data_IF_003365644642
#
_entry.id   IF_003365644642
#
_cell.length_a   1.000
_cell.length_b   1.000
_cell.length_c   1.000
_cell.angle_alpha   90.00
_cell.angle_beta   90.00
_cell.angle_gamma   90.00
#
_symmetry.space_group_name_H-M   'P 1'
#
loop_
_entity.id
_entity.type
_entity.pdbx_description
1 polymer ?
#
# COMPACT_ATOMS: atom_id res chain seq x y z
N UNK A 1 -24.15 23.99 35.05
CA UNK A 1 -24.00 24.74 33.92
C UNK A 1 -24.71 24.50 32.87
N UNK A 2 -25.06 24.67 32.58
CA UNK A 2 -26.21 23.72 30.68
C UNK A 2 -24.71 23.76 29.87
N UNK A 3 -25.15 22.82 29.06
CA UNK A 3 -23.48 21.94 28.40
C UNK A 3 -23.91 22.48 27.20
N UNK A 4 -22.79 22.71 26.49
CA UNK A 4 -23.28 23.08 24.98
C UNK A 4 -23.17 21.41 23.98
N UNK A 5 -23.85 21.72 23.46
CA UNK A 5 -24.27 20.03 22.59
C UNK A 5 -23.61 20.49 20.94
N UNK A 6 -23.07 19.24 20.90
CA UNK A 6 -22.31 18.65 19.35
C UNK A 6 -23.65 18.93 18.42
N UNK A 7 -23.11 19.61 17.29
CA UNK A 7 -23.77 21.08 16.46
C UNK A 7 -23.36 22.12 16.65
N UNK A 8 -23.35 22.87 17.78
CA UNK A 8 -23.18 24.03 18.32
C UNK A 8 -21.93 24.04 19.20
N UNK A 9 -20.98 23.44 18.96
CA UNK A 9 -19.60 23.68 19.76
C UNK A 9 -18.78 24.78 19.46
N UNK A 10 -18.24 25.48 20.34
CA UNK A 10 -16.98 26.57 19.64
C UNK A 10 -16.38 26.42 18.54
N UNK A 11 -15.83 24.88 18.74
CA UNK A 11 -14.93 24.86 17.27
C UNK A 11 -15.88 24.79 15.78
N UNK A 12 -17.67 24.32 15.81
CA UNK A 12 -18.12 24.05 15.33
C UNK A 12 -18.85 25.48 14.53
N UNK A 13 -19.03 26.68 15.23
CA UNK A 13 -19.29 28.20 15.36
C UNK A 13 -17.99 28.55 15.07
N UNK A 14 -16.76 28.31 15.48
CA UNK A 14 -15.40 28.95 14.34
C UNK A 14 -14.74 27.60 14.33
N UNK A 15 -14.29 27.46 13.81
CA UNK A 15 -13.22 26.56 13.70
C UNK A 15 -11.79 26.40 13.57
N UNK A 16 -11.68 28.30 13.48
CA UNK A 16 -10.25 29.19 13.79
C UNK A 16 -9.76 29.01 15.18
N UNK A 17 -10.77 28.93 15.67
CA UNK A 17 -10.22 28.98 17.52
C UNK A 17 -9.35 27.49 17.43
N UNK A 18 -7.69 27.99 17.77
CA UNK A 18 -6.92 26.82 17.93
C UNK A 18 -6.45 27.55 19.50
N UNK A 19 -6.11 28.39 19.71
CA UNK A 19 -6.29 28.25 21.71
C UNK A 19 -6.60 29.77 22.20
N UNK A 20 -5.86 29.53 23.52
CA UNK A 20 -6.71 30.44 24.57
C UNK A 20 -8.50 30.70 24.50
N UNK A 21 -9.04 29.82 24.74
CA UNK A 21 -9.94 29.36 24.43
C UNK A 21 -10.11 29.35 25.98
N UNK A 22 -10.89 29.48 26.82
CA UNK A 22 -11.12 29.23 28.47
C UNK A 22 -12.69 28.63 28.47
N UNK A 23 -12.86 27.62 29.40
CA UNK A 23 -13.89 27.07 29.60
C UNK A 23 -13.80 26.48 31.23
N UNK A 24 -14.56 25.56 31.50
CA UNK A 24 -15.18 25.42 32.68
C UNK A 24 -15.92 23.68 32.61
N UNK A 25 -14.52 23.05 33.66
CA UNK A 25 -15.13 20.88 33.75
C UNK A 25 -16.79 21.29 34.21
N UNK A 26 -17.21 20.44 33.44
CA UNK A 26 -18.70 20.03 34.01
C UNK A 26 -18.80 18.54 34.62
N UNK A 27 -18.06 17.52 34.28
CA UNK A 27 -17.45 16.28 35.18
C UNK A 27 -16.53 16.03 34.48
N UNK A 28 -15.31 14.89 35.51
CA UNK A 28 -14.45 13.99 34.74
C UNK A 28 -14.68 12.52 35.40
N UNK A 29 -15.28 11.59 34.85
CA UNK A 29 -15.64 10.33 35.06
C UNK A 29 -14.28 9.49 34.63
N UNK A 30 -13.92 8.54 35.60
CA UNK A 30 -13.11 7.49 35.65
C UNK A 30 -13.60 6.25 34.28
N UNK A 31 -12.75 6.00 33.19
CA UNK A 31 -13.29 5.29 32.14
C UNK A 31 -13.08 3.49 33.09
N UNK A 32 -13.72 3.11 32.80
CA UNK A 32 -13.80 1.32 33.47
C UNK A 32 -12.97 0.51 32.77
N UNK A 33 -11.92 -0.28 33.28
CA UNK A 33 -10.82 -1.18 32.73
C UNK A 33 -10.85 -2.14 32.49
N UNK A 34 -12.17 -2.01 31.50
CA UNK A 34 -12.63 -3.39 30.67
C UNK A 34 -11.28 -3.54 29.36
N UNK A 35 -11.01 -2.68 29.07
CA UNK A 35 -10.17 -2.49 27.71
C UNK A 35 -8.85 -1.67 27.91
N UNK A 36 -8.15 -1.61 29.12
CA UNK A 36 -6.82 -1.02 29.54
C UNK A 36 -6.18 -1.61 30.56
N UNK A 37 -5.94 -2.75 30.25
CA UNK A 37 -5.67 -3.73 31.50
C UNK A 37 -4.28 -3.35 31.85
N UNK A 38 -3.79 -2.50 31.15
CA UNK A 38 -1.69 -2.14 31.21
C UNK A 38 -1.62 -0.71 30.94
N UNK A 39 -2.60 0.12 30.86
CA UNK A 39 -2.52 1.73 30.46
C UNK A 39 -2.51 2.52 31.59
N UNK A 40 -2.11 3.74 31.53
CA UNK A 40 -2.23 4.52 32.58
C UNK A 40 -3.99 4.99 32.77
N UNK A 41 -4.26 5.28 34.17
CA UNK A 41 -5.75 5.29 34.09
C UNK A 41 -6.14 6.43 32.85
N UNK A 42 -6.98 6.33 33.06
CA UNK A 42 -8.16 7.22 31.88
C UNK A 42 -9.42 7.77 32.27
N UNK A 43 -9.67 9.15 32.10
CA UNK A 43 -10.92 9.94 32.29
C UNK A 43 -11.41 10.52 31.15
N UNK A 44 -12.94 10.13 31.12
CA UNK A 44 -13.43 11.22 30.04
C UNK A 44 -14.06 12.73 30.97
N UNK A 45 -13.67 13.86 30.77
CA UNK A 45 -13.68 14.71 30.83
C UNK A 45 -14.83 15.72 29.81
N UNK A 46 -15.72 15.93 30.54
CA UNK A 46 -16.78 17.56 29.96
C UNK A 46 -16.54 18.53 30.31
N UNK A 47 -16.29 19.22 29.03
CA UNK A 47 -16.80 20.68 29.07
C UNK A 47 -17.67 21.43 29.03
N UNK A 48 -17.77 22.40 29.66
CA UNK A 48 -18.51 23.55 29.64
C UNK A 48 -19.02 23.89 27.98
N UNK A 49 -18.49 24.01 27.26
CA UNK A 49 -18.11 24.02 25.70
C UNK A 49 -16.54 23.83 25.50
N UNK A 50 -16.11 23.53 23.92
CA UNK A 50 -14.75 23.33 23.62
C UNK A 50 -14.63 23.39 22.62
N UNK A 51 -13.27 24.01 21.59
CA UNK A 51 -13.37 24.03 20.95
C UNK A 51 -12.02 22.81 20.29
N UNK A 52 -12.08 21.41 20.82
CA UNK A 52 -11.56 20.63 20.28
C UNK A 52 -12.98 19.68 19.74
N UNK A 53 -12.57 19.34 18.64
CA UNK A 53 -14.03 18.82 17.72
C UNK A 53 -13.48 16.87 18.12
N UNK A 54 -15.04 16.23 18.96
CA UNK A 54 -15.17 14.87 18.59
C UNK A 54 -14.75 14.32 17.64
N UNK A 55 -15.98 13.96 17.25
CA UNK A 55 -15.62 13.33 15.89
C UNK A 55 -16.97 13.44 15.27
N UNK A 56 -17.07 13.26 13.66
CA UNK A 56 -18.61 12.97 13.20
C UNK A 56 -18.43 13.52 11.34
N UNK A 57 -19.53 12.67 10.81
CA UNK A 57 -18.98 13.08 9.05
C UNK A 57 -17.95 12.65 8.44
N UNK A 58 -17.18 12.00 9.01
CA UNK A 58 -16.33 11.17 8.39
C UNK A 58 -14.97 12.20 8.68
N UNK A 59 -14.82 12.73 9.57
CA UNK A 59 -13.59 14.12 10.47
C UNK A 59 -12.98 13.28 11.31
N UNK A 60 -11.96 12.63 11.49
CA UNK A 60 -11.44 12.41 12.85
C UNK A 60 -11.11 13.49 13.97
N UNK A 61 -11.39 13.15 15.63
CA UNK A 61 -11.02 13.99 16.59
C UNK A 61 -9.80 15.12 16.19
N UNK A 62 -10.11 15.92 17.08
CA UNK A 62 -8.97 16.05 17.09
C UNK A 62 -8.22 16.16 18.82
N UNK A 63 -6.76 16.46 18.44
CA UNK A 63 -6.06 16.10 19.76
C UNK A 63 -5.95 17.44 20.28
N UNK A 64 -5.08 17.75 21.55
CA UNK A 64 -5.19 18.81 21.94
C UNK A 64 -4.57 18.86 23.72
N UNK A 65 -4.40 20.21 24.36
CA UNK A 65 -4.17 20.43 25.81
C UNK A 65 -5.00 21.53 26.41
N UNK A 66 -5.35 20.70 27.60
CA UNK A 66 -6.31 21.80 28.96
C UNK A 66 -5.26 22.34 29.45
N UNK A 67 -4.51 23.30 29.41
CA UNK A 67 -3.94 24.14 30.82
C UNK A 67 -4.96 24.63 32.13
N UNK A 68 -4.87 24.02 33.56
CA UNK A 68 -5.56 24.47 34.18
C UNK A 68 -5.36 25.66 34.75
N UNK A 69 -6.20 26.18 35.23
CA UNK A 69 -6.08 27.89 35.40
C UNK A 69 -6.45 28.45 36.85
N UNK A 70 -7.03 27.66 37.56
CA UNK A 70 -7.45 27.69 38.94
C UNK A 70 -7.14 26.35 39.84
N UNK A 71 -7.39 26.61 41.09
CA UNK A 71 -7.04 25.24 42.01
C UNK A 71 -5.65 24.92 42.66
N UNK A 72 -5.56 23.75 42.62
CA UNK A 72 -4.68 23.20 43.52
C UNK A 72 -3.67 22.58 42.47
N UNK A 73 -3.94 22.19 41.52
CA UNK A 73 -3.40 22.35 40.07
C UNK A 73 -2.77 23.05 38.97
N UNK A 74 -3.24 24.80 39.65
CA UNK A 74 -2.83 25.66 38.56
C UNK A 74 -1.43 25.71 37.61
N UNK A 75 -1.82 25.72 36.37
CA UNK A 75 -0.56 25.84 35.64
C UNK A 75 -0.28 24.09 35.22
N UNK A 76 -1.07 23.49 35.70
CA UNK A 76 -0.84 21.75 35.08
C UNK A 76 -1.77 21.70 33.50
N UNK A 77 -0.85 21.53 32.74
CA UNK A 77 -1.13 20.66 31.47
C UNK A 77 -1.99 19.52 31.12
N UNK A 78 -3.00 19.38 31.12
CA UNK A 78 -3.71 17.45 30.94
C UNK A 78 -3.20 17.45 29.57
N UNK A 79 -3.05 16.42 28.65
CA UNK A 79 -2.73 15.87 27.41
C UNK A 79 -4.32 15.44 27.13
N UNK A 80 -5.33 15.92 25.90
CA UNK A 80 -6.24 15.31 25.41
C UNK A 80 -5.81 13.89 24.16
N UNK A 81 -6.48 12.89 24.43
CA UNK A 81 -5.69 12.19 23.30
C UNK A 81 -6.23 11.56 22.36
N UNK A 82 -7.50 11.77 22.52
CA UNK A 82 -8.70 11.81 22.11
C UNK A 82 -10.08 12.34 22.31
N UNK A 83 -11.22 12.85 21.11
CA UNK A 83 -12.52 13.33 21.69
C UNK A 83 -13.49 12.65 21.50
N UNK A 84 -14.26 11.92 22.12
CA UNK A 84 -15.40 10.96 21.66
C UNK A 84 -16.91 11.86 21.44
N UNK A 85 -17.98 11.52 20.70
CA UNK A 85 -19.27 11.97 20.70
C UNK A 85 -19.67 10.32 21.58
N UNK A 86 -20.43 11.13 22.67
CA UNK A 86 -21.45 10.61 23.13
C UNK A 86 -23.13 11.10 22.81
N UNK A 87 -23.89 10.98 21.91
CA UNK A 87 -25.31 11.28 21.38
C UNK A 87 -24.41 13.11 21.56
N UNK A 88 -24.87 14.16 22.56
CA UNK A 88 -24.93 15.25 22.00
C UNK A 88 -23.84 15.60 22.81
N UNK A 89 -23.03 14.87 23.26
CA UNK A 89 -22.26 15.65 24.25
C UNK A 89 -20.80 15.23 23.47
N UNK A 90 -19.48 16.07 24.32
CA UNK A 90 -17.80 15.57 23.42
C UNK A 90 -17.58 14.91 24.67
N UNK A 91 -16.66 14.15 24.78
CA UNK A 91 -16.54 13.58 26.17
C UNK A 91 -15.12 13.71 25.88
N UNK A 92 -14.16 14.45 26.45
CA UNK A 92 -12.25 14.60 26.05
C UNK A 92 -11.96 12.95 26.81
N UNK A 93 -10.77 12.46 26.48
CA UNK A 93 -10.35 11.42 27.06
C UNK A 93 -8.37 11.94 27.28
N UNK A 94 -8.50 11.97 28.94
CA UNK A 94 -6.78 12.53 29.58
C UNK A 94 -6.85 11.49 30.26
N UNK A 95 -5.17 11.56 30.96
CA UNK A 95 -4.79 10.64 31.27
C UNK A 95 -4.57 11.53 33.21
N UNK A 96 -5.48 12.29 33.18
CA UNK A 96 -4.94 13.33 34.87
C UNK A 96 -6.76 13.86 35.05
N UNK A 97 -7.24 13.62 36.04
CA UNK A 97 -8.66 13.80 36.94
C UNK A 97 -8.30 15.21 37.21
N UNK A 98 -9.26 16.08 36.52
CA UNK A 98 -9.19 17.25 36.77
C UNK A 98 -10.80 17.28 37.27
N UNK A 99 -10.66 18.29 38.43
CA UNK A 99 -11.62 18.57 39.29
C UNK A 99 -12.95 19.53 38.58
N UNK A 100 -14.53 18.77 38.25
CA UNK A 100 -15.25 19.59 38.27
C UNK A 100 -15.35 20.86 38.74
N UNK A 101 -15.74 22.18 38.34
CA UNK A 101 -15.94 23.52 38.39
C UNK A 101 -14.28 23.54 37.98
N UNK A 102 -13.64 23.09 37.79
CA UNK A 102 -11.99 24.15 37.20
C UNK A 102 -12.14 24.41 35.99
N UNK A 103 -11.09 25.69 35.85
CA UNK A 103 -11.16 26.47 34.90
C UNK A 103 -10.25 26.01 33.98
N UNK A 104 -10.30 26.11 32.67
CA UNK A 104 -8.91 25.33 31.66
C UNK A 104 -8.94 26.22 30.49
N UNK A 105 -7.90 26.45 30.19
CA UNK A 105 -7.84 26.91 28.52
C UNK A 105 -7.16 25.91 27.82
N UNK A 106 -7.88 25.94 26.82
CA UNK A 106 -7.83 24.83 25.26
C UNK A 106 -6.63 25.48 24.72
N UNK A 107 -5.76 24.27 24.40
CA UNK A 107 -5.69 24.56 23.20
C UNK A 107 -5.34 23.71 22.21
N UNK A 108 -5.65 23.52 20.71
CA UNK A 108 -5.70 22.34 19.76
C UNK A 108 -4.12 22.30 19.30
N UNK A 109 -4.29 20.61 18.64
CA UNK A 109 -3.02 20.65 17.62
C UNK A 109 -3.31 21.27 16.58
N UNK A 110 -3.23 22.28 16.22
CA UNK A 110 -3.58 22.59 15.15
C UNK A 110 -2.72 22.12 13.87
N UNK A 111 -1.30 21.70 13.84
CA UNK A 111 -0.99 20.94 12.69
C UNK A 111 -2.48 19.80 12.20
N UNK A 112 -2.63 19.02 13.07
CA UNK A 112 -4.13 18.30 12.53
C UNK A 112 -5.35 18.74 12.06
N UNK A 113 -5.85 20.01 13.09
CA UNK A 113 -6.66 20.83 12.79
C UNK A 113 -6.95 21.20 11.30
N UNK A 114 -5.53 21.59 11.09
CA UNK A 114 -5.62 22.45 9.48
C UNK A 114 -5.73 21.35 8.90
N UNK A 115 -5.00 20.50 8.89
CA UNK A 115 -5.08 19.50 7.63
C UNK A 115 -6.19 18.86 7.76
N UNK A 116 -7.03 18.68 8.58
CA UNK A 116 -8.47 17.33 8.95
C UNK A 116 -9.50 19.08 7.96
N UNK A 117 -9.18 20.23 8.33
CA UNK A 117 -9.89 21.42 8.02
C UNK A 117 -9.93 21.16 6.37
N UNK A 118 -8.57 21.21 5.64
CA UNK A 118 -8.20 21.22 3.87
C UNK A 118 -9.23 20.22 3.37
N UNK A 119 -8.52 18.75 4.45
CA UNK A 119 -9.71 17.68 3.57
C UNK A 119 -11.18 17.70 3.08
N UNK A 120 -11.64 18.27 4.66
CA UNK A 120 -13.21 18.28 4.59
C UNK A 120 -13.50 19.49 3.48
N UNK A 121 -12.73 20.47 3.71
CA UNK A 121 -13.68 21.91 2.78
C UNK A 121 -13.38 21.52 1.44
N UNK A 122 -11.78 20.40 1.35
CA UNK A 122 -11.52 20.19 -0.28
C UNK A 122 -12.91 19.38 -0.64
N UNK A 123 -13.32 18.29 0.29
CA UNK A 123 -14.20 17.48 0.07
C UNK A 123 -15.55 18.06 -0.46
N UNK A 124 -16.06 19.09 0.16
CA UNK A 124 -17.38 19.50 -0.16
C UNK A 124 -17.26 20.65 -1.53
N UNK A 125 -16.36 21.24 -1.75
CA UNK A 125 -16.11 21.81 -2.58
C UNK A 125 -15.95 20.98 -3.68
N UNK A 126 -15.00 19.44 -4.02
CA UNK A 126 -15.26 18.42 -4.67
C UNK A 126 -16.86 17.87 -5.21
N UNK A 127 -17.08 17.74 -3.98
CA UNK A 127 -18.72 16.82 -4.40
C UNK A 127 -19.87 17.93 -5.01
N UNK A 128 -19.46 19.70 -4.35
CA UNK A 128 -20.52 20.42 -5.35
C UNK A 128 -20.35 20.16 -6.69
N UNK A 129 -18.71 20.34 -7.21
CA UNK A 129 -18.34 20.64 -8.48
C UNK A 129 -19.26 19.44 -9.33
N UNK A 130 -18.79 17.85 -8.44
CA UNK A 130 -19.15 16.84 -9.27
C UNK A 130 -20.58 16.59 -9.50
N UNK A 131 -21.63 17.31 -8.36
CA UNK A 131 -22.72 17.12 -8.42
C UNK A 131 -23.66 18.15 -9.85
N UNK A 132 -22.86 19.66 -10.05
CA UNK A 132 -22.77 20.52 -10.56
C UNK A 132 -22.29 20.30 -12.02
N UNK A 133 -21.43 20.08 -11.99
CA UNK A 133 -20.71 19.76 -13.89
C UNK A 133 -21.17 18.08 -14.52
N UNK A 134 -21.25 17.33 -13.56
CA UNK A 134 -21.42 15.88 -14.04
C UNK A 134 -22.64 15.62 -13.58
N UNK A 135 -23.22 15.61 -12.88
CA UNK A 135 -24.58 14.67 -12.10
C UNK A 135 -24.09 14.02 -11.14
N UNK A 136 -23.06 14.03 -11.02
CA UNK A 136 -22.04 12.92 -10.00
C UNK A 136 -22.69 13.73 -8.08
N UNK A 137 -23.70 12.94 -7.98
CA UNK A 137 -23.91 13.10 -6.27
C UNK A 137 -22.67 11.86 -5.80
N UNK A 138 -22.25 12.77 -4.54
CA UNK A 138 -21.25 11.71 -3.29
C UNK A 138 -22.14 11.01 -3.12
N UNK A 139 -21.85 9.47 -2.91
CA UNK A 139 -22.32 8.12 -2.39
C UNK A 139 -22.05 7.77 -0.83
N UNK A 140 -20.58 8.16 -1.06
CA UNK A 140 -19.68 7.92 0.63
C UNK A 140 -18.37 9.36 0.30
N UNK A 141 -18.13 9.16 1.61
CA UNK A 141 -16.72 9.33 1.19
C UNK A 141 -15.72 8.92 2.80
N UNK A 142 -14.53 9.35 2.51
CA UNK A 142 -13.59 8.78 3.24
C UNK A 142 -12.61 9.52 3.61
N UNK A 143 -11.98 10.22 4.65
CA UNK A 143 -10.60 10.84 5.00
C UNK A 143 -9.23 10.31 5.16
N UNK A 144 -7.87 10.62 4.15
CA UNK A 144 -7.29 9.80 4.45
C UNK A 144 -6.78 9.76 5.97
N UNK A 145 -5.58 8.84 6.55
CA UNK A 145 -5.46 8.80 7.94
C UNK A 145 -4.01 9.96 8.21
N UNK A 146 -3.97 9.92 9.18
CA UNK A 146 -2.93 10.51 9.87
C UNK A 146 -1.43 9.74 10.92
N UNK A 147 -0.72 10.41 11.33
CA UNK A 147 0.57 9.00 11.90
C UNK A 147 -0.14 9.57 13.18
N UNK A 148 0.01 7.97 13.90
CA UNK A 148 -1.01 8.37 15.05
C UNK A 148 -0.01 7.20 15.88
N UNK A 149 0.20 6.93 17.71
CA UNK A 149 1.07 6.17 17.93
C UNK A 149 1.03 4.62 17.65
N UNK A 150 -0.70 3.99 17.24
CA UNK A 150 -0.54 2.75 17.25
C UNK A 150 0.02 2.07 15.30
N UNK A 151 0.19 2.88 14.58
CA UNK A 151 0.14 2.46 12.79
C UNK A 151 1.50 2.33 12.52
N UNK A 152 2.84 3.34 13.25
CA UNK A 152 3.56 3.27 12.39
C UNK A 152 4.15 4.68 11.57
N UNK A 153 4.80 4.45 10.50
CA UNK A 153 4.99 5.76 9.35
C UNK A 153 3.90 5.10 8.41
N UNK A 154 3.01 6.06 8.19
CA UNK A 154 2.42 6.16 7.24
C UNK A 154 2.81 5.51 5.78
N UNK A 155 2.50 4.94 4.85
CA UNK A 155 2.31 4.92 3.69
C UNK A 155 1.72 6.69 2.91
N UNK A 156 2.39 6.43 1.69
CA UNK A 156 1.81 8.33 1.22
C UNK A 156 0.47 7.74 0.70
N UNK A 157 -0.14 6.48 -0.02
CA UNK A 157 -1.67 6.03 0.09
C UNK A 157 -2.32 6.03 1.16
N UNK A 158 -1.95 6.12 2.27
CA UNK A 158 -2.73 6.00 3.30
C UNK A 158 -3.22 7.59 3.39
N UNK A 159 -2.55 8.44 3.12
CA UNK A 159 -3.01 9.91 3.48
C UNK A 159 -4.18 10.19 2.12
N UNK A 160 -4.24 9.90 1.42
CA UNK A 160 -5.78 9.97 0.33
C UNK A 160 -7.11 10.00 1.09
N UNK A 161 -7.47 10.50 0.40
CA UNK A 161 -9.28 10.72 0.85
C UNK A 161 -9.54 10.15 -0.73
N UNK A 162 -10.90 9.48 -0.01
CA UNK A 162 -11.64 9.08 -1.43
C UNK A 162 -13.22 9.62 -1.27
N UNK A 163 -13.66 9.50 -2.31
CA UNK A 163 -15.08 10.09 -2.86
C UNK A 163 -16.01 8.73 -3.53
N UNK A 164 -16.73 8.38 -3.34
CA UNK A 164 -17.43 7.15 -3.89
C UNK A 164 -18.44 7.95 -4.37
N UNK A 165 -18.60 7.31 -6.20
CA UNK A 165 -19.36 8.40 -6.96
C UNK A 165 -19.94 6.93 -7.91
N UNK A 166 -21.12 7.40 -8.47
CA UNK A 166 -22.22 6.28 -9.22
C UNK A 166 -21.29 5.94 -10.50
N UNK A 167 -20.14 6.63 -10.78
CA UNK A 167 -19.72 5.53 -12.26
C UNK A 167 -18.09 6.18 -12.34
N UNK A 168 -17.11 5.61 -12.93
CA UNK A 168 -15.74 6.61 -13.26
C UNK A 168 -16.03 7.58 -13.97
N UNK A 169 -14.84 8.51 -13.98
CA UNK A 169 -14.48 9.46 -14.58
C UNK A 169 -13.87 9.29 -15.59
N UNK A 170 -13.76 9.81 -16.88
CA UNK A 170 -12.91 9.96 -17.95
C UNK A 170 -11.50 10.76 -17.30
N UNK A 171 -10.06 10.40 -18.23
CA UNK A 171 -9.06 11.31 -17.94
C UNK A 171 -9.49 12.96 -17.80
N UNK A 172 -9.88 12.95 -18.95
CA UNK A 172 -10.48 14.57 -19.29
C UNK A 172 -11.00 15.17 -18.15
N UNK A 173 -12.36 14.45 -18.05
CA UNK A 173 -13.24 14.99 -16.84
C UNK A 173 -12.30 14.93 -15.81
N UNK A 174 -11.47 14.35 -14.99
CA UNK A 174 -10.75 14.25 -13.93
C UNK A 174 -9.98 15.61 -13.88
N UNK A 175 -9.05 16.22 -15.45
CA UNK A 175 -8.32 16.96 -15.26
C UNK A 175 -9.46 18.12 -15.43
N UNK A 176 -10.82 18.43 -16.38
CA UNK A 176 -11.38 19.75 -15.98
C UNK A 176 -11.69 19.72 -14.65
N UNK A 177 -12.11 18.55 -13.64
CA UNK A 177 -12.34 19.15 -12.39
C UNK A 177 -11.24 19.52 -11.45
N UNK A 178 -10.31 18.93 -11.52
CA UNK A 178 -8.74 19.22 -11.30
C UNK A 178 -8.43 21.18 -11.55
N UNK A 179 -8.82 21.53 -12.64
CA UNK A 179 -8.55 22.93 -13.06
C UNK A 179 -9.91 23.44 -12.49
N UNK A 180 -11.12 22.68 -12.51
CA UNK A 180 -12.10 23.67 -11.66
C UNK A 180 -12.52 23.89 -10.29
N UNK A 181 -11.08 22.94 -9.60
CA UNK A 181 -11.06 22.73 -8.27
C UNK A 181 -10.23 24.42 -8.10
N UNK A 182 -9.27 24.01 -8.91
CA UNK A 182 -7.57 25.31 -8.63
C UNK A 182 -8.28 26.47 -9.34
N UNK A 183 -9.54 26.89 -9.88
CA UNK A 183 -9.91 27.71 -10.20
C UNK A 183 -10.84 28.67 -9.06
N UNK A 184 -11.21 27.87 -8.46
CA UNK A 184 -12.03 28.48 -6.93
C UNK A 184 -11.14 28.39 -5.78
N UNK A 185 -9.77 27.66 -5.80
CA UNK A 185 -9.01 27.38 -4.78
C UNK A 185 -7.61 29.15 -5.00
N UNK A 186 -7.69 29.48 -6.13
CA UNK A 186 -6.70 30.28 -6.44
C UNK A 186 -7.00 31.65 -7.13
N UNK A 187 -8.21 31.43 -8.11
CA UNK A 187 -8.02 32.61 -8.84
C UNK A 187 -10.11 33.23 -7.90
N UNK A 188 -10.63 32.34 -7.61
CA UNK A 188 -12.34 33.04 -6.96
C UNK A 188 -11.86 32.64 -5.75
N UNK A 189 -11.73 32.50 -4.83
CA UNK A 189 -11.83 31.93 -3.33
C UNK A 189 -13.35 32.32 -2.91
N UNK A 190 -14.09 31.10 -2.68
CA UNK A 190 -15.55 31.38 -2.09
C UNK A 190 -15.11 31.24 -0.26
N UNK A 191 -16.50 32.38 -0.08
CA UNK A 191 -16.21 32.53 1.83
C UNK A 191 -17.07 31.46 2.08
N UNK A 192 -16.40 30.94 3.45
CA UNK A 192 -17.47 29.57 3.46
C UNK A 192 -17.89 30.05 5.40
N UNK A 193 -19.53 29.92 4.98
CA UNK A 193 -19.85 30.53 6.01
C UNK A 193 -21.12 29.39 6.78
N UNK A 194 -21.31 29.48 8.45
CA UNK A 194 -22.01 28.18 9.04
C UNK A 194 -23.23 28.82 9.30
N UNK A 195 -24.37 28.07 9.53
CA UNK A 195 -25.99 28.42 9.81
C UNK A 195 -26.09 27.49 10.99
N UNK A 196 -26.53 27.51 11.37
CA UNK A 196 -26.94 26.78 13.05
C UNK A 196 -28.64 27.59 13.12
N UNK A 197 -29.83 25.88 12.78
CA UNK A 197 -31.00 26.42 12.69
C UNK A 197 -31.87 25.43 13.91
N UNK A 198 -32.42 24.96 14.43
CA UNK A 198 -33.51 24.39 15.04
C UNK A 198 -34.56 23.61 14.10
N UNK A 199 -34.56 22.39 14.54
CA UNK A 199 -35.26 21.44 13.61
C UNK A 199 -36.98 21.88 13.27
N UNK A 200 -36.98 22.88 13.80
CA UNK A 200 -38.36 23.55 13.66
C UNK A 200 -38.65 25.03 12.01
N UNK A 201 -37.10 24.84 12.22
CA UNK A 201 -36.92 26.74 11.50
C UNK A 201 -36.60 26.00 10.07
N UNK A 202 -36.28 24.27 9.77
CA UNK A 202 -35.38 23.37 8.62
C UNK A 202 -35.85 22.92 7.87
N UNK A 203 -37.30 22.57 8.07
CA UNK A 203 -37.79 22.47 6.94
C UNK A 203 -38.15 21.20 6.24
N UNK A 204 -37.75 21.10 5.07
CA UNK A 204 -37.56 19.69 4.15
C UNK A 204 -36.07 19.39 3.62
N UNK A 205 -35.12 19.71 5.29
CA UNK A 205 -34.16 19.47 4.59
C UNK A 205 -33.77 18.02 4.92
N UNK A 206 -32.75 17.56 3.73
CA UNK A 206 -32.23 16.10 3.71
C UNK A 206 -31.92 15.98 5.37
N UNK A 207 -32.12 14.86 6.20
CA UNK A 207 -31.66 14.49 7.49
C UNK A 207 -30.82 13.51 7.32
N UNK A 208 -30.71 12.49 6.35
CA UNK A 208 -30.37 11.18 5.95
C UNK A 208 -28.68 10.92 6.41
N UNK A 209 -28.29 12.14 6.79
CA UNK A 209 -26.89 12.28 6.93
C UNK A 209 -26.30 12.56 8.36
N UNK A 210 -27.49 12.39 9.18
CA UNK A 210 -27.43 12.73 10.71
C UNK A 210 -27.51 11.34 11.74
N UNK A 211 -26.05 11.21 12.41
CA UNK A 211 -26.41 9.59 12.91
C UNK A 211 -27.66 9.56 13.67
N UNK A 212 -28.19 8.41 14.16
CA UNK A 212 -29.21 7.31 14.42
C UNK A 212 -29.30 8.16 15.49
N UNK A 213 -27.92 8.33 16.69
CA UNK A 213 -27.80 8.75 17.72
C UNK A 213 -28.30 10.16 18.53
N UNK A 214 -27.89 10.81 17.17
CA UNK A 214 -28.46 12.64 17.44
C UNK A 214 -30.56 12.96 17.64
N UNK A 215 -29.96 13.43 18.89
CA UNK A 215 -31.61 13.41 19.36
C UNK A 215 -31.82 15.07 18.73
N UNK A 216 -32.14 14.95 17.27
CA UNK A 216 -33.08 16.38 16.64
C UNK A 216 -33.84 16.90 17.11
N UNK A 217 -34.83 16.41 18.46
CA UNK A 217 -35.57 17.41 19.23
C UNK A 217 -34.91 18.36 20.11
N UNK A 218 -33.45 17.71 20.31
CA UNK A 218 -32.74 19.16 21.36
C UNK A 218 -31.68 19.30 20.65
N UNK A 219 -31.03 18.80 19.77
CA UNK A 219 -29.93 19.41 18.86
C UNK A 219 -30.06 20.38 18.02
N UNK A 220 -29.31 20.70 17.39
CA UNK A 220 -28.84 21.62 16.19
C UNK A 220 -28.34 21.17 14.54
N UNK A 221 -29.19 21.82 13.93
CA UNK A 221 -28.73 20.96 12.42
C UNK A 221 -27.67 22.27 12.06
N UNK A 222 -26.57 22.18 12.53
CA UNK A 222 -26.04 23.02 11.47
C UNK A 222 -25.63 22.78 9.70
N UNK A 223 -25.80 23.78 9.36
CA UNK A 223 -25.66 23.75 7.56
C UNK A 223 -23.80 24.70 6.97
N UNK A 224 -23.18 24.03 6.85
CA UNK A 224 -22.42 24.79 6.07
C UNK A 224 -22.30 25.32 4.42
N UNK A 225 -22.20 26.38 4.20
CA UNK A 225 -22.64 27.34 3.38
C UNK A 225 -20.81 27.73 2.73
N UNK A 226 -20.93 27.37 1.08
CA UNK A 226 -19.52 27.42 0.15
C UNK A 226 -20.39 28.43 -0.64
N UNK A 227 -19.78 29.50 -0.16
CA UNK A 227 -20.76 30.90 -1.55
C UNK A 227 -22.08 30.33 -1.34
N UNK A 228 -22.11 30.46 -3.14
CA UNK A 228 -23.07 29.89 -3.36
C UNK A 228 -23.71 28.57 -4.31
N UNK A 229 -22.66 27.89 -3.98
CA UNK A 229 -22.16 26.34 -4.74
C UNK A 229 -22.65 25.71 -4.27
N UNK A 230 -22.33 25.69 -2.86
CA UNK A 230 -23.11 24.07 -1.77
C UNK A 230 -23.81 25.51 -0.80
N UNK A 231 -24.22 24.03 0.04
CA UNK A 231 -25.09 23.84 1.29
C UNK A 231 -25.37 22.58 1.72
N UNK A 232 -24.45 22.10 2.75
CA UNK A 232 -24.75 20.81 3.19
C UNK A 232 -24.64 20.47 4.74
N UNK A 233 -25.98 19.86 5.02
CA UNK A 233 -25.71 19.73 6.46
C UNK A 233 -24.31 19.43 7.11
N UNK A 234 -23.35 19.66 7.66
CA UNK A 234 -22.46 19.13 8.03
C UNK A 234 -21.82 19.51 9.45
N UNK A 235 -21.73 18.77 10.35
CA UNK A 235 -20.75 18.68 11.70
C UNK A 235 -19.51 19.04 11.87
N UNK A 236 -18.62 18.71 10.51
CA UNK A 236 -17.27 19.10 10.67
C UNK A 236 -16.65 20.38 10.80
N UNK A 237 -15.67 20.84 11.20
CA UNK A 237 -14.57 21.83 11.29
C UNK A 237 -13.96 22.24 9.51
N UNK A 238 -14.14 23.04 9.25
CA UNK A 238 -14.10 23.65 7.98
C UNK A 238 -13.48 24.89 7.74
N UNK A 239 -12.53 25.22 6.90
CA UNK A 239 -12.00 26.63 6.47
C UNK A 239 -12.53 27.82 6.09
N UNK A 240 -12.09 28.94 6.68
CA UNK A 240 -12.82 30.39 6.62
C UNK A 240 -13.51 30.80 4.50
N UNK A 241 -12.29 30.24 3.75
CA UNK A 241 -12.26 30.10 2.56
C UNK A 241 -11.96 28.97 1.85
N UNK A 242 -12.09 28.91 0.66
CA UNK A 242 -11.76 27.83 -0.22
C UNK A 242 -10.47 28.00 -0.53
N UNK A 243 -9.84 29.13 -0.73
CA UNK A 243 -8.12 29.84 -0.91
C UNK A 243 -7.27 29.00 0.32
N UNK A 244 -7.99 28.62 1.43
CA UNK A 244 -7.20 27.81 2.23
C UNK A 244 -6.96 26.79 2.32
N UNK A 245 -7.62 26.26 1.63
CA UNK A 245 -7.48 24.52 1.07
C UNK A 245 -5.98 24.34 0.47
N UNK A 246 -5.56 25.70 -0.14
CA UNK A 246 -4.40 26.17 -0.89
C UNK A 246 -3.57 25.22 -1.85
N UNK A 247 -3.78 23.82 -1.95
CA UNK A 247 -3.43 22.89 -2.96
C UNK A 247 -4.44 21.82 -2.85
N UNK A 248 -4.38 21.03 -4.37
CA UNK A 248 -5.71 19.74 -4.84
C UNK A 248 -4.87 19.09 -5.48
N UNK A 249 -4.92 17.75 -5.35
CA UNK A 249 -4.42 16.54 -6.12
C UNK A 249 -5.79 15.70 -6.01
N UNK A 250 -5.98 15.54 -7.40
CA UNK A 250 -7.06 14.25 -7.77
C UNK A 250 -6.35 13.46 -8.80
N UNK A 251 -6.37 12.13 -8.25
CA UNK A 251 -5.41 10.99 -9.18
C UNK A 251 -6.25 10.50 -10.18
N UNK A 252 -5.96 10.10 -10.93
CA UNK A 252 -6.45 10.00 -12.36
C UNK A 252 -7.32 8.14 -12.33
N UNK A 253 -6.33 7.49 -11.49
CA UNK A 253 -6.33 6.15 -10.99
C UNK A 253 -7.54 6.11 -9.90
N UNK A 254 -8.53 5.26 -10.25
CA UNK A 254 -9.44 5.14 -9.38
C UNK A 254 -9.95 3.48 -9.37
N UNK A 255 -10.50 3.37 -8.24
CA UNK A 255 -11.32 1.78 -7.82
C UNK A 255 -12.71 1.28 -8.28
N UNK A 256 -13.15 0.52 -8.91
CA UNK A 256 -14.44 -0.17 -9.16
C UNK A 256 -15.02 -0.80 -7.66
N UNK A 257 -16.06 -0.44 -7.15
CA UNK A 257 -16.47 -0.90 -5.66
C UNK A 257 -17.79 -1.90 -5.89
N UNK A 258 -18.91 -1.38 -6.49
CA UNK A 258 -19.76 -1.88 -6.17
C UNK A 258 -20.70 -1.40 -7.71
N UNK A 259 -20.92 -2.27 -8.71
CA UNK A 259 -21.85 -1.87 -9.89
C UNK A 259 -20.75 -0.99 -11.11
N UNK A 260 -21.60 -0.22 -10.65
CA UNK A 260 -20.78 1.01 -12.01
C UNK A 260 -20.00 2.40 -10.88
N UNK A 261 -19.97 2.08 -9.81
CA UNK A 261 -19.97 2.81 -8.10
C UNK A 261 -18.10 2.73 -8.66
N UNK A 262 -17.43 4.17 -8.01
CA UNK A 262 -16.13 4.36 -8.37
C UNK A 262 -15.99 4.99 -7.13
N UNK A 263 -13.99 4.76 -6.70
CA UNK A 263 -13.15 5.74 -5.81
C UNK A 263 -12.27 6.82 -6.24
N UNK A 264 -13.12 7.57 -6.25
CA UNK A 264 -12.75 9.27 -6.71
C UNK A 264 -11.17 9.42 -5.69
N UNK A 265 -10.24 9.19 -6.20
CA UNK A 265 -8.76 9.71 -4.78
C UNK A 265 -8.67 11.25 -4.99
N UNK A 266 -8.91 11.53 -4.25
CA UNK A 266 -7.88 12.77 -3.93
C UNK A 266 -6.82 13.64 -2.39
N UNK A 267 -6.15 14.59 -2.32
CA UNK A 267 -5.59 14.88 -1.39
C UNK A 267 -5.32 16.84 -1.02
N UNK A 268 -5.69 17.71 -0.12
CA UNK A 268 -5.63 18.54 0.04
C UNK A 268 -4.41 19.30 0.77
N UNK A 269 -3.75 20.85 0.42
CA UNK A 269 -3.14 21.11 1.14
C UNK A 269 -1.64 20.59 1.55
N UNK A 270 -1.38 20.65 2.89
CA UNK A 270 -0.47 20.10 3.31
C UNK A 270 0.37 18.62 2.73
N UNK A 271 -0.92 17.91 2.44
CA UNK A 271 -0.97 16.29 2.28
C UNK A 271 0.05 16.65 0.29
N UNK A 272 -0.69 17.57 -0.23
CA UNK A 272 -0.29 17.21 -1.71
C UNK A 272 1.35 17.87 -1.53
N UNK A 273 1.57 18.46 -0.97
CA UNK A 273 3.23 19.31 -1.07
C UNK A 273 4.19 17.93 -0.27
N UNK A 274 3.72 16.97 0.56
CA UNK A 274 4.00 15.76 1.12
C UNK A 274 4.52 14.97 -0.20
N UNK A 275 3.53 14.64 -0.85
CA UNK A 275 3.03 14.16 -1.86
C UNK A 275 3.85 14.25 -3.18
N UNK A 276 4.70 15.21 -3.47
CA UNK A 276 5.08 16.15 -4.16
C UNK A 276 6.68 15.71 -3.61
N UNK A 277 6.89 15.81 -2.44
CA UNK A 277 8.18 15.93 -2.10
C UNK A 277 8.91 14.35 -2.30
N UNK A 278 8.01 13.67 -1.95
CA UNK A 278 8.13 12.29 -2.24
C UNK A 278 8.54 11.42 -3.63
N UNK A 279 7.66 12.11 -4.70
CA UNK A 279 7.25 11.81 -5.94
C UNK A 279 8.70 12.57 -6.73
N UNK A 280 9.64 13.36 -5.95
CA UNK A 280 10.21 14.43 -6.83
C UNK A 280 11.72 13.24 -6.63
N UNK A 281 11.72 12.80 -5.11
CA UNK A 281 12.53 12.10 -4.32
C UNK A 281 12.66 11.07 -5.43
N UNK A 282 11.52 10.40 -5.69
CA UNK A 282 11.51 9.01 -6.57
C UNK A 282 12.03 9.12 -8.14
N UNK A 283 11.62 10.00 -8.84
CA UNK A 283 12.37 11.16 -9.65
C UNK A 283 13.43 11.15 -9.50
N UNK A 284 13.62 11.64 -8.72
CA UNK A 284 15.57 12.24 -8.69
C UNK A 284 16.70 10.49 -8.73
N UNK A 285 15.88 9.48 -7.98
CA UNK A 285 16.73 8.81 -7.50
C UNK A 285 16.28 7.60 -8.77
N UNK A 286 15.72 7.43 -9.80
CA UNK A 286 15.23 6.54 -11.17
C UNK A 286 15.78 7.56 -11.87
N UNK A 287 15.46 8.92 -12.11
CA UNK A 287 16.78 9.34 -13.23
C UNK A 287 18.23 9.33 -13.56
N UNK A 288 18.59 9.18 -11.96
CA UNK A 288 19.95 8.82 -11.90
C UNK A 288 20.47 7.33 -12.34
N UNK A 289 19.41 6.39 -11.52
CA UNK A 289 19.77 4.67 -11.83
C UNK A 289 19.55 5.25 -13.34
N UNK A 290 18.98 5.46 -13.92
CA UNK A 290 18.90 5.01 -15.54
C UNK A 290 19.83 5.77 -16.20
N UNK A 291 20.48 6.96 -15.79
CA UNK A 291 21.03 8.03 -16.44
C UNK A 291 20.83 8.57 -17.87
N UNK A 292 19.61 9.18 -17.30
CA UNK A 292 18.43 9.67 -17.97
C UNK A 292 17.82 11.69 -17.79
N UNK A 293 17.31 11.96 -18.53
CA UNK A 293 16.53 13.33 -17.39
C UNK A 293 14.98 12.38 -17.74
N UNK A 294 14.32 12.66 -16.53
CA UNK A 294 12.76 12.69 -15.64
C UNK A 294 11.68 12.45 -17.20
N UNK A 295 11.64 13.03 -18.25
CA UNK A 295 10.97 12.89 -19.28
C UNK A 295 11.10 11.60 -20.30
N UNK A 296 12.47 11.15 -20.17
CA UNK A 296 13.33 10.22 -20.57
C UNK A 296 12.93 8.88 -20.03
N UNK A 297 12.70 8.73 -18.57
CA UNK A 297 12.40 7.24 -17.51
C UNK A 297 11.75 6.58 -18.69
N UNK A 298 10.12 6.50 -19.02
CA UNK A 298 9.57 5.74 -19.90
C UNK A 298 10.32 5.05 -21.30
N UNK A 299 10.42 5.72 -21.86
CA UNK A 299 11.70 5.23 -23.47
C UNK A 299 12.92 4.51 -22.78
N UNK A 300 13.19 4.59 -21.90
CA UNK A 300 14.53 4.03 -21.36
C UNK A 300 14.27 2.89 -20.71
N UNK A 301 13.54 2.70 -20.06
CA UNK A 301 12.71 1.51 -19.48
C UNK A 301 12.04 0.48 -20.83
N UNK A 302 11.41 0.70 -21.49
CA UNK A 302 11.23 0.54 -22.80
C UNK A 302 12.71 -0.16 -23.56
N UNK A 303 13.28 0.53 -23.89
CA UNK A 303 14.77 0.17 -24.75
C UNK A 303 15.34 -0.63 -23.63
N UNK A 304 15.69 -1.06 -22.11
CA UNK A 304 16.18 -1.81 -21.03
C UNK A 304 14.99 -3.09 -21.49
N UNK A 305 13.83 -3.38 -21.81
CA UNK A 305 13.37 -4.16 -21.71
C UNK A 305 13.57 -4.66 -22.74
N UNK A 306 13.64 -4.10 -24.32
CA UNK A 306 13.64 -4.87 -25.43
C UNK A 306 15.46 -5.34 -25.46
N UNK A 307 16.22 -4.32 -25.03
CA UNK A 307 17.71 -4.99 -25.04
C UNK A 307 17.79 -6.03 -24.59
N UNK A 308 17.34 -6.83 -22.77
CA UNK A 308 16.95 -7.64 -22.39
C UNK A 308 16.49 -8.72 -23.30
N UNK A 309 15.25 -8.17 -24.14
CA UNK A 309 14.54 -9.55 -24.86
C UNK A 309 15.63 -10.08 -25.95
N UNK A 310 16.38 -8.49 -26.65
CA UNK A 310 17.29 -9.17 -27.51
C UNK A 310 18.76 -10.46 -27.33
N UNK A 311 19.15 -9.99 -25.49
CA UNK A 311 20.17 -10.44 -25.28
C UNK A 311 19.58 -12.29 -24.90
N UNK A 312 18.35 -12.18 -24.03
CA UNK A 312 18.06 -13.82 -24.16
C UNK A 312 17.68 -14.36 -25.36
N UNK A 313 17.24 -13.75 -26.23
CA UNK A 313 17.37 -14.43 -27.83
C UNK A 313 18.73 -14.99 -28.43
N UNK A 314 19.31 -14.11 -28.12
CA UNK A 314 21.07 -14.30 -28.66
C UNK A 314 22.00 -15.31 -27.81
N UNK A 315 21.27 -15.60 -26.45
CA UNK A 315 21.70 -16.46 -25.68
C UNK A 315 21.63 -17.71 -25.80
N UNK A 316 19.83 -17.95 -26.37
CA UNK A 316 18.66 -18.95 -26.32
C UNK A 316 19.84 -19.32 -27.82
N UNK A 317 19.89 -18.56 -29.01
CA UNK A 317 20.85 -18.58 -30.36
C UNK A 317 22.14 -20.05 -29.69
N UNK A 318 22.95 -18.82 -28.86
CA UNK A 318 24.46 -19.78 -28.44
C UNK A 318 24.26 -20.85 -28.15
N UNK A 319 23.32 -20.71 -27.10
CA UNK A 319 23.33 -22.14 -26.22
C UNK A 319 23.05 -23.66 -27.20
N UNK A 320 22.01 -23.37 -27.90
CA UNK A 320 21.80 -24.12 -28.81
C UNK A 320 23.19 -24.42 -29.84
N UNK A 321 23.68 -23.51 -30.56
CA UNK A 321 25.00 -23.90 -31.40
C UNK A 321 26.14 -24.82 -30.40
N UNK A 322 26.14 -23.96 -29.21
CA UNK A 322 27.28 -24.61 -28.36
C UNK A 322 26.87 -26.28 -28.00
N UNK A 323 25.58 -26.42 -27.44
CA UNK A 323 24.83 -27.62 -27.47
C UNK A 323 24.96 -28.42 -28.78
N UNK A 324 25.38 -28.06 -29.92
CA UNK A 324 25.71 -28.83 -31.26
C UNK A 324 26.54 -29.22 -31.58
N UNK A 325 27.47 -28.51 -31.13
CA UNK A 325 28.82 -28.29 -31.14
C UNK A 325 29.56 -29.63 -29.88
N UNK A 326 29.04 -29.83 -28.76
CA UNK A 326 29.75 -30.41 -27.70
C UNK A 326 28.73 -31.52 -27.88
N UNK A 327 27.46 -31.33 -28.25
CA UNK A 327 26.90 -33.54 -28.74
C UNK A 327 27.71 -34.12 -29.27
N UNK A 328 29.16 -33.56 -30.70
CA UNK A 328 29.68 -34.04 -31.89
C UNK A 328 30.06 -35.28 -31.13
N UNK A 329 31.15 -34.86 -29.76
CA UNK A 329 31.91 -35.64 -29.26
C UNK A 329 31.38 -36.91 -28.30
N UNK A 330 30.29 -36.44 -27.67
CA UNK A 330 29.42 -37.33 -26.91
C UNK A 330 28.91 -38.50 -27.88
N UNK A 331 28.45 -38.07 -29.39
CA UNK A 331 27.94 -38.84 -30.00
C UNK A 331 28.88 -39.67 -30.60
N UNK A 332 30.26 -39.18 -30.78
CA UNK A 332 31.04 -40.31 -31.40
C UNK A 332 31.80 -41.07 -29.76
N UNK A 333 31.77 -40.65 -28.36
CA UNK A 333 31.96 -41.39 -27.42
C UNK A 333 30.91 -42.70 -27.51
N UNK A 334 29.39 -42.38 -27.28
CA UNK A 334 28.70 -43.32 -27.84
C UNK A 334 28.92 -44.29 -29.05
N UNK A 335 28.89 -44.07 -29.94
CA UNK A 335 28.91 -45.25 -30.80
C UNK A 335 30.49 -45.83 -30.59
N UNK A 336 31.54 -45.46 -30.23
CA UNK A 336 33.00 -46.04 -29.65
C UNK A 336 32.19 -47.62 -28.51
N UNK A 337 32.32 -46.65 -27.66
CA UNK A 337 32.39 -47.31 -26.80
C UNK A 337 30.78 -47.46 -25.78
N UNK A 338 29.80 -47.13 -26.32
CA UNK A 338 27.97 -47.27 -25.58
C UNK A 338 27.93 -46.72 -24.61
N UNK A 339 29.04 -46.00 -24.20
CA UNK A 339 28.93 -44.96 -23.03
C UNK A 339 29.30 -43.31 -23.28
N UNK A 340 28.82 -42.94 -22.43
CA UNK A 340 29.48 -41.17 -22.97
C UNK A 340 28.65 -40.38 -21.59
N UNK A 341 29.13 -39.53 -21.13
CA UNK A 341 28.58 -38.46 -20.24
C UNK A 341 29.26 -37.12 -20.33
N UNK A 342 28.69 -36.08 -20.52
CA UNK A 342 28.90 -34.80 -19.89
C UNK A 342 28.93 -34.01 -18.88
N UNK A 343 29.92 -33.25 -18.21
CA UNK A 343 29.94 -32.48 -17.14
C UNK A 343 30.04 -31.00 -16.88
N UNK A 344 29.17 -30.41 -16.94
CA UNK A 344 28.79 -28.56 -16.97
C UNK A 344 28.80 -27.89 -16.12
N UNK A 345 30.19 -27.86 -15.49
CA UNK A 345 30.47 -26.94 -13.86
C UNK A 345 29.51 -25.75 -14.13
N UNK A 346 29.40 -24.90 -15.24
CA UNK A 346 28.98 -23.54 -14.93
C UNK A 346 28.24 -23.51 -16.25
N UNK A 347 27.22 -22.42 -16.08
CA UNK A 347 25.70 -22.73 -16.93
C UNK A 347 25.16 -24.28 -17.39
N UNK A 348 25.53 -24.92 -16.61
CA UNK A 348 24.50 -26.36 -16.67
C UNK A 348 23.48 -26.66 -16.75
N UNK A 349 22.61 -25.65 -17.07
CA UNK A 349 21.35 -25.58 -16.57
C UNK A 349 20.05 -26.63 -17.31
N UNK A 350 19.35 -26.93 -16.70
CA UNK A 350 18.37 -28.12 -17.53
C UNK A 350 17.95 -27.65 -19.16
N UNK A 351 17.92 -25.76 -19.42
CA UNK A 351 17.51 -25.80 -20.58
C UNK A 351 18.61 -26.83 -21.38
N UNK A 352 20.09 -25.97 -21.15
CA UNK A 352 20.89 -26.52 -21.88
C UNK A 352 21.56 -27.92 -22.07
N UNK A 353 21.13 -29.07 -20.90
CA UNK A 353 21.37 -30.29 -20.90
C UNK A 353 20.55 -30.83 -21.62
N UNK A 354 19.16 -29.98 -21.86
CA UNK A 354 17.97 -30.58 -22.91
C UNK A 354 18.59 -30.39 -24.16
N UNK A 355 18.88 -29.17 -24.53
CA UNK A 355 19.82 -28.86 -25.69
C UNK A 355 20.36 -29.78 -26.24
N UNK A 356 21.25 -30.00 -25.41
CA UNK A 356 22.10 -31.31 -25.67
C UNK A 356 21.68 -32.81 -25.81
N UNK A 357 20.87 -33.14 -25.27
CA UNK A 357 19.44 -34.16 -25.33
C UNK A 357 19.03 -34.08 -26.50
N UNK A 358 18.55 -32.93 -27.17
CA UNK A 358 17.49 -32.94 -28.25
C UNK A 358 18.92 -33.40 -29.44
N UNK A 359 20.04 -32.92 -29.47
CA UNK A 359 21.04 -32.94 -30.97
C UNK A 359 21.46 -34.54 -30.65
N UNK A 360 21.79 -35.48 -29.47
CA UNK A 360 22.09 -36.51 -29.28
C UNK A 360 20.85 -37.55 -29.39
N UNK A 361 19.85 -37.23 -29.50
CA UNK A 361 18.41 -38.62 -29.35
C UNK A 361 18.39 -39.10 -31.05
N UNK A 362 18.90 -38.07 -32.19
CA UNK A 362 18.51 -39.02 -33.53
C UNK A 362 19.53 -39.74 -33.22
N UNK A 363 20.91 -39.55 -32.97
CA UNK A 363 22.23 -40.77 -33.29
C UNK A 363 22.22 -41.80 -32.01
N UNK A 364 20.98 -41.54 -30.75
CA UNK A 364 20.95 -42.98 -30.41
C UNK A 364 19.87 -43.96 -30.81
N UNK A 365 18.49 -43.61 -31.97
CA UNK A 365 17.67 -44.20 -32.70
C UNK A 365 18.65 -45.54 -33.14
N UNK A 366 17.76 -46.60 -32.24
CA UNK A 366 18.37 -47.81 -32.71
C UNK A 366 19.63 -48.69 -32.40
N UNK A 367 20.37 -47.57 -31.40
CA UNK A 367 21.54 -47.99 -30.98
C UNK A 367 21.13 -48.83 -29.79
N UNK A 368 21.39 -50.43 -29.29
CA UNK A 368 21.40 -50.99 -28.26
C UNK A 368 22.32 -50.84 -27.39
N UNK A 369 21.69 -50.76 -26.09
CA UNK A 369 22.92 -51.06 -24.64
C UNK A 369 23.59 -49.95 -24.53
N UNK A 370 23.08 -48.60 -24.71
CA UNK A 370 23.97 -47.43 -24.43
C UNK A 370 23.28 -46.87 -22.65
N UNK A 371 24.64 -46.06 -22.57
CA UNK A 371 24.13 -44.98 -21.19
C UNK A 371 24.71 -43.90 -21.60
N UNK A 372 24.10 -42.92 -21.68
CA UNK A 372 24.58 -41.14 -21.50
C UNK A 372 23.99 -40.81 -20.15
N UNK A 373 25.02 -40.07 -19.74
CA UNK A 373 25.35 -39.14 -18.41
C UNK A 373 25.21 -37.83 -18.53
N UNK A 374 24.13 -36.58 -18.53
CA UNK A 374 24.33 -35.47 -18.97
C UNK A 374 23.85 -34.37 -17.25
N UNK A 375 25.29 -34.12 -16.46
CA UNK A 375 24.96 -33.60 -15.77
C UNK A 375 25.39 -31.89 -15.74
N UNK A 376 24.73 -31.09 -15.02
CA UNK A 376 25.30 -29.86 -15.41
C UNK A 376 24.85 -28.60 -14.06
N UNK A 377 25.51 -27.73 -13.48
CA UNK A 377 25.31 -26.64 -12.59
C UNK A 377 25.10 -25.43 -12.97
N UNK A 378 24.83 -24.51 -12.41
CA UNK A 378 25.21 -23.41 -11.96
C UNK A 378 25.76 -22.66 -10.78
N UNK A 379 26.68 -22.22 -11.18
CA UNK A 379 28.21 -22.59 -10.34
C UNK A 379 27.26 -20.96 -9.30
N UNK A 380 26.63 -20.14 -9.54
CA UNK A 380 25.89 -18.78 -8.69
C UNK A 380 24.58 -19.47 -7.90
N UNK A 381 23.91 -19.78 -8.51
CA UNK A 381 22.90 -20.23 -8.05
C UNK A 381 22.98 -21.66 -6.85
N UNK A 382 24.21 -22.70 -7.19
CA UNK A 382 24.77 -24.08 -6.65
C UNK A 382 23.18 -24.69 -7.12
N UNK A 383 22.56 -24.24 -7.95
CA UNK A 383 21.68 -25.58 -8.46
C UNK A 383 21.79 -26.54 -9.93
N UNK A 384 21.40 -27.59 -9.96
CA UNK A 384 21.51 -27.94 -10.71
C UNK A 384 20.87 -29.14 -11.32
N UNK A 385 21.23 -30.00 -12.24
CA UNK A 385 20.19 -31.05 -13.16
C UNK A 385 21.34 -32.15 -13.65
N UNK A 386 20.60 -33.69 -13.34
CA UNK A 386 21.29 -34.29 -14.12
C UNK A 386 20.64 -35.06 -15.29
N UNK A 387 20.63 -35.97 -16.20
CA UNK A 387 20.02 -36.66 -16.96
C UNK A 387 20.82 -37.84 -17.23
N UNK A 388 19.92 -39.25 -16.95
CA UNK A 388 20.32 -40.23 -17.39
C UNK A 388 19.69 -40.74 -18.88
N UNK A 389 20.07 -41.24 -19.71
CA UNK A 389 19.71 -41.86 -20.99
C UNK A 389 19.88 -43.41 -21.54
N UNK A 390 19.01 -44.07 -21.57
CA UNK A 390 19.92 -45.35 -22.02
C UNK A 390 18.45 -46.47 -22.49
N UNK A 391 18.50 -47.59 -22.92
CA UNK A 391 17.61 -48.08 -23.36
C UNK A 391 17.58 -49.21 -22.42
N UNK A 392 17.66 -49.57 -21.24
CA UNK A 392 17.94 -50.44 -20.28
C UNK A 392 17.59 -49.54 -18.80
N UNK A 393 15.97 -50.17 -18.34
CA UNK A 393 16.00 -49.65 -17.37
C UNK A 393 16.57 -50.04 -15.70
N UNK A 394 17.17 -51.24 -15.99
CA UNK A 394 18.67 -51.92 -15.04
C UNK A 394 19.55 -50.96 -14.84
N UNK A 395 20.23 -50.28 -15.87
CA UNK A 395 21.53 -49.73 -16.44
C UNK A 395 20.74 -48.25 -15.41
N UNK A 396 19.85 -47.52 -15.70
CA UNK A 396 19.35 -46.16 -15.41
C UNK A 396 18.88 -46.49 -13.76
N UNK A 397 18.16 -47.91 -13.21
CA UNK A 397 18.44 -47.80 -11.83
C UNK A 397 19.96 -48.36 -11.05
N UNK A 398 20.67 -48.64 -11.47
CA UNK A 398 22.09 -48.42 -11.11
C UNK A 398 23.07 -47.52 -11.30
N UNK A 399 23.40 -46.72 -12.08
CA UNK A 399 23.57 -45.54 -11.79
C UNK A 399 23.23 -44.38 -10.97
N UNK A 400 21.52 -44.26 -11.17
CA UNK A 400 20.59 -43.15 -10.28
C UNK A 400 20.88 -43.83 -8.89
N UNK A 401 20.69 -44.72 -8.29
CA UNK A 401 20.48 -45.26 -6.93
C UNK A 401 21.80 -45.31 -6.58
N UNK A 402 23.34 -45.17 -7.63
CA UNK A 402 24.59 -44.85 -6.68
C UNK A 402 24.75 -43.53 -7.07
N UNK A 403 23.79 -42.61 -7.72
CA UNK A 403 24.35 -40.99 -7.17
C UNK A 403 23.21 -41.02 -6.37
N UNK A 404 21.96 -41.52 -5.93
CA UNK A 404 21.31 -40.84 -5.22
C UNK A 404 22.08 -41.19 -3.55
N UNK A 405 22.48 -42.49 -3.55
CA UNK A 405 23.29 -42.86 -2.11
C UNK A 405 24.56 -42.39 -1.97
N UNK A 406 25.21 -41.66 -2.66
CA UNK A 406 26.51 -41.02 -2.53
C UNK A 406 26.01 -39.30 -2.50
N UNK A 407 25.28 -39.27 -3.18
CA UNK A 407 24.95 -37.43 -2.97
C UNK A 407 23.44 -37.14 -2.48
N UNK A 408 23.50 -36.72 -1.23
CA UNK A 408 21.90 -36.78 -0.70
C UNK A 408 21.22 -35.26 -1.76
N UNK A 409 22.26 -34.27 -1.81
CA UNK A 409 21.78 -33.25 -2.71
C UNK A 409 20.93 -33.64 -4.39
N UNK A 410 21.09 -35.07 -4.09
CA UNK A 410 20.60 -35.49 -5.73
C UNK A 410 18.85 -36.03 -5.40
N UNK A 411 18.02 -35.61 -6.17
CA UNK A 411 16.49 -36.48 -6.09
C UNK A 411 15.86 -36.21 -7.33
N UNK A 412 15.36 -37.61 -8.33
CA UNK A 412 14.93 -37.69 -9.22
C UNK A 412 14.65 -38.33 -9.45
N UNK A 413 13.73 -38.69 -10.47
CA UNK A 413 12.95 -40.46 -10.67
C UNK A 413 12.76 -40.28 -12.34
N UNK A 414 12.06 -41.36 -13.00
CA UNK A 414 11.62 -41.86 -14.64
C UNK A 414 12.74 -43.34 -14.55
N UNK A 415 12.08 -43.33 -16.40
CA UNK A 415 13.33 -44.51 -16.99
C UNK A 415 13.05 -46.00 -16.31
N UNK A 416 12.42 -46.38 -15.60
CA UNK A 416 11.87 -47.41 -14.95
C UNK A 416 12.11 -48.53 -15.97
N UNK A 417 11.42 -48.58 -17.15
CA UNK A 417 11.88 -49.83 -18.28
C UNK A 417 12.56 -48.98 -19.35
N UNK A 418 13.76 -48.10 -19.33
CA UNK A 418 14.48 -47.64 -20.20
C UNK A 418 13.92 -46.28 -20.22
N UNK A 419 14.76 -45.22 -21.16
CA UNK A 419 14.35 -44.01 -21.28
C UNK A 419 15.36 -43.07 -21.08
N UNK A 420 14.08 -42.02 -20.41
CA UNK A 420 14.99 -40.70 -19.46
C UNK A 420 15.10 -40.65 -17.99
N UNK A 421 15.47 -40.88 -17.28
CA UNK A 421 15.68 -40.59 -15.73
C UNK A 421 16.22 -38.78 -15.70
N UNK A 422 15.48 -38.35 -14.80
CA UNK A 422 16.05 -36.88 -14.60
C UNK A 422 15.90 -36.56 -13.12
N UNK A 423 17.19 -35.81 -12.63
CA UNK A 423 16.93 -35.21 -11.15
C UNK A 423 17.57 -33.63 -11.34
N UNK A 424 16.63 -33.34 -9.85
CA UNK A 424 17.34 -32.19 -9.58
C UNK A 424 18.97 -32.20 -8.71
N UNK A 425 19.51 -31.40 -8.67
CA UNK A 425 20.79 -31.05 -7.33
C UNK A 425 20.09 -29.70 -6.66
N UNK A 426 20.36 -30.16 -5.49
CA UNK A 426 19.92 -28.16 -4.96
C UNK A 426 21.04 -28.48 -3.87
N UNK A 427 21.99 -27.40 -3.57
CA UNK A 427 22.78 -26.81 -3.13
C UNK A 427 24.37 -27.63 -3.43
N UNK A 428 25.01 -27.71 -4.70
CA UNK A 428 25.80 -28.57 -5.45
C UNK A 428 27.31 -27.94 -4.99
N UNK A 429 28.09 -28.00 -3.65
CA UNK A 429 28.55 -27.19 -2.98
C UNK A 429 30.08 -27.90 -4.33
N UNK A 430 31.36 -26.89 -4.15
CA UNK A 430 32.28 -27.47 -5.34
C UNK A 430 32.64 -28.42 -4.76
N UNK A 431 32.69 -29.00 -3.10
CA UNK A 431 33.55 -30.15 -3.02
C UNK A 431 32.40 -31.39 -3.35
N UNK A 432 31.41 -31.21 -3.63
CA UNK A 432 30.05 -32.17 -3.89
C UNK A 432 30.61 -32.56 -5.76
N UNK A 433 30.72 -31.75 -6.55
CA UNK A 433 31.16 -31.21 -7.38
C UNK A 433 32.22 -31.78 -7.83
N UNK A 434 33.17 -31.89 -7.36
CA UNK A 434 34.89 -32.72 -7.53
C UNK A 434 34.21 -34.43 -7.14
N UNK A 435 33.73 -34.24 -6.48
CA UNK A 435 33.43 -35.82 -5.90
C UNK A 435 32.57 -36.43 -6.87
N UNK A 436 31.31 -35.86 -7.67
CA UNK A 436 30.78 -36.04 -9.30
C UNK A 436 31.63 -36.28 -10.11
N UNK A 437 32.68 -35.52 -10.69
CA UNK A 437 33.43 -35.31 -11.61
C UNK A 437 34.53 -36.77 -11.86
N UNK A 438 34.82 -37.13 -10.17
CA UNK A 438 35.21 -37.97 -9.54
C UNK A 438 34.55 -39.60 -10.07
N UNK A 439 33.47 -39.28 -9.56
CA UNK A 439 31.92 -40.67 -9.48
C UNK A 439 32.03 -40.80 -10.98
N UNK A 440 31.45 -39.59 -12.26
CA UNK A 440 31.60 -39.79 -13.55
C UNK A 440 32.65 -40.61 -14.40
N UNK A 441 33.82 -40.05 -13.94
CA UNK A 441 35.10 -40.68 -14.44
C UNK A 441 35.15 -42.56 -14.38
N UNK A 442 35.03 -42.16 -12.75
CA UNK A 442 35.04 -44.03 -12.54
C UNK A 442 34.13 -44.96 -13.15
N UNK A 443 32.71 -44.44 -13.13
CA UNK A 443 31.56 -45.22 -13.64
C UNK A 443 31.69 -45.05 -15.01
N UNK A 444 32.11 -44.58 -15.77
CA UNK A 444 32.48 -44.15 -17.55
C UNK A 444 33.57 -44.48 -17.77
N UNK A 445 34.28 -45.04 -17.30
CA UNK A 445 36.09 -45.47 -17.37
C UNK A 445 35.51 -46.32 -19.07
N UNK A 446 36.67 -45.58 -20.18
CA UNK A 446 36.42 -46.54 -21.02
C UNK A 446 36.98 -47.57 -20.88
N UNK A 447 36.68 -48.90 -21.02
CA UNK A 447 37.86 -49.80 -20.79
C UNK A 447 38.70 -49.73 -21.98
N UNK A 448 39.93 -50.00 -21.78
CA UNK A 448 40.90 -50.47 -22.83
C UNK A 448 40.41 -51.60 -23.40
#
# INVERSE_FOLDING_TARGET
>A
MKRTYVGSLACQRDSSLLKGFQTTVVSCEAVDSKDNKEGPPMYHVELHDTILFPEGGGQPSDTGVLKVLDGPNANESVVVSHVAREGLHAKHCVDNLIEPGTKVEITVDSGRRIDYMQQHTGQHLLSALLEQKYDLRTLSWSMGEIPNDKKGPLEINDYFNYLEIPRRMSEQEIRDLSDAMNHYILVEPMSISIREATREAVGSLNTDKIPDDYDLSKGIVRTVHIGTMDANPCCGTHLKETGQIGSILILPNQTTVRGTNSRLYFMCGQRVNKYGEMASEILTKTKAKLSCQEAQIPDKIEKQKDQIQKLSKREQYWMRELAAYESKAIIEQLKQNRKAYLLKDTFGTLEYLLHILKEIRPACQGMPNYILLLCGRDRQTETGSIIILSTSGEDISRISGKLSSCFRCIKGGGGSSGGKWQAKMAKVTNQEWTALEEFVAFEFKLGT
#
